data_IF_733656099914
#
_entry.id   IF_733656099914
#
_cell.length_a   1.000
_cell.length_b   1.000
_cell.length_c   1.000
_cell.angle_alpha   90.00
_cell.angle_beta   90.00
_cell.angle_gamma   90.00
#
_symmetry.space_group_name_H-M   'P 1'
#
loop_
_entity.id
_entity.type
_entity.pdbx_description
1 polymer ?
#
# COMPACT_ATOMS: atom_id res chain seq x y z
N UNK A 1 14.50 -3.14 -20.68
CA UNK A 1 15.03 -4.85 -20.38
C UNK A 1 15.98 -5.41 -21.67
N UNK A 2 15.26 -6.17 -22.84
CA UNK A 2 15.50 -7.13 -23.46
C UNK A 2 16.74 -6.07 -24.49
N UNK A 3 16.82 -4.75 -24.52
CA UNK A 3 17.51 -3.50 -25.23
C UNK A 3 18.72 -3.80 -24.72
N UNK A 4 18.86 -3.68 -23.36
CA UNK A 4 19.55 -4.16 -22.07
C UNK A 4 20.66 -5.20 -22.30
N UNK A 5 19.83 -6.40 -23.05
CA UNK A 5 20.14 -7.52 -22.73
C UNK A 5 21.25 -7.97 -24.31
N UNK A 6 20.67 -6.95 -25.23
CA UNK A 6 21.45 -6.68 -26.33
C UNK A 6 22.12 -6.20 -25.80
N UNK A 7 22.38 -5.37 -25.78
CA UNK A 7 23.48 -4.22 -25.41
C UNK A 7 24.61 -4.73 -24.92
N UNK A 8 24.60 -5.53 -23.48
CA UNK A 8 25.64 -6.57 -23.00
C UNK A 8 25.85 -7.00 -23.82
N UNK A 9 25.64 -7.88 -24.69
CA UNK A 9 25.68 -8.84 -25.67
C UNK A 9 27.07 -8.48 -26.87
N UNK A 10 26.31 -7.21 -26.97
CA UNK A 10 27.22 -6.42 -28.38
C UNK A 10 28.58 -6.22 -27.36
N UNK A 11 28.67 -5.29 -26.36
CA UNK A 11 29.94 -4.47 -25.42
C UNK A 11 30.37 -5.86 -25.46
N UNK A 12 30.02 -7.11 -25.08
CA UNK A 12 31.16 -8.25 -25.01
C UNK A 12 31.90 -8.77 -25.75
N UNK A 13 31.25 -8.76 -26.77
CA UNK A 13 31.57 -8.88 -28.15
C UNK A 13 32.92 -7.98 -28.62
N UNK A 14 32.89 -6.52 -28.22
CA UNK A 14 33.53 -5.48 -28.64
C UNK A 14 34.52 -5.09 -27.53
N UNK A 15 34.53 -6.23 -26.58
CA UNK A 15 35.58 -6.22 -25.35
C UNK A 15 35.60 -5.14 -24.54
N UNK A 16 34.28 -4.70 -24.29
CA UNK A 16 34.00 -3.37 -23.82
C UNK A 16 33.41 -4.17 -22.34
N UNK A 17 34.55 -4.33 -21.30
CA UNK A 17 34.19 -4.94 -20.03
C UNK A 17 33.36 -3.97 -19.52
N UNK A 18 33.35 -2.79 -19.06
CA UNK A 18 32.81 -1.57 -18.68
C UNK A 18 30.94 -1.84 -18.98
N UNK A 19 31.00 -1.30 -20.14
CA UNK A 19 29.58 -1.40 -20.33
C UNK A 19 28.52 -3.05 -19.62
N UNK A 20 29.84 -4.20 -20.14
CA UNK A 20 28.89 -5.45 -19.62
C UNK A 20 28.88 -4.99 -18.27
N UNK A 21 29.87 -4.86 -17.56
CA UNK A 21 29.83 -4.86 -15.97
C UNK A 21 28.57 -3.69 -15.43
N UNK A 22 28.41 -2.76 -16.03
CA UNK A 22 27.27 -1.80 -15.97
C UNK A 22 26.16 -2.25 -16.23
N UNK A 23 25.80 -2.86 -17.11
CA UNK A 23 24.31 -3.70 -17.44
C UNK A 23 24.25 -5.16 -16.39
N UNK A 24 25.35 -5.61 -16.04
CA UNK A 24 25.30 -6.75 -15.02
C UNK A 24 24.39 -5.69 -13.68
N UNK A 25 25.26 -5.12 -13.25
CA UNK A 25 24.94 -4.36 -11.99
C UNK A 25 23.44 -3.62 -12.01
N UNK A 26 23.24 -3.17 -13.13
CA UNK A 26 21.96 -2.90 -12.96
C UNK A 26 20.60 -4.16 -13.05
N UNK A 27 20.71 -5.34 -14.02
CA UNK A 27 19.94 -5.89 -13.19
C UNK A 27 20.11 -7.12 -12.38
N UNK A 28 21.44 -6.66 -11.48
CA UNK A 28 21.48 -7.40 -9.84
C UNK A 28 20.77 -6.46 -8.94
N UNK A 29 20.51 -5.19 -9.56
CA UNK A 29 19.39 -4.41 -8.73
C UNK A 29 18.23 -4.62 -8.85
N UNK A 30 18.17 -4.60 -10.14
CA UNK A 30 16.78 -4.99 -10.55
C UNK A 30 16.09 -6.00 -9.91
N UNK A 31 16.51 -7.10 -9.93
CA UNK A 31 16.11 -8.60 -9.06
C UNK A 31 16.10 -8.31 -7.93
N UNK A 32 17.25 -7.66 -7.05
CA UNK A 32 17.03 -6.82 -5.43
C UNK A 32 15.64 -6.57 -5.12
N UNK A 33 15.27 -5.37 -6.08
CA UNK A 33 14.34 -4.66 -6.29
C UNK A 33 12.95 -5.37 -6.47
N UNK A 34 12.77 -6.48 -7.34
CA UNK A 34 11.88 -7.40 -7.24
C UNK A 34 11.78 -8.72 -5.69
N UNK A 35 13.06 -8.68 -5.40
CA UNK A 35 12.72 -9.68 -4.19
C UNK A 35 12.17 -8.98 -2.94
N UNK A 36 12.37 -7.41 -2.91
CA UNK A 36 12.03 -7.06 -1.34
C UNK A 36 10.68 -6.52 -1.95
N UNK A 37 9.73 -6.13 -2.73
CA UNK A 37 8.37 -5.87 -3.50
C UNK A 37 7.44 -7.18 -3.52
N UNK A 38 8.32 -8.49 -4.00
CA UNK A 38 7.72 -9.35 -4.33
C UNK A 38 7.42 -10.18 -2.64
N UNK A 39 8.55 -9.96 -1.38
CA UNK A 39 8.57 -10.56 -0.19
C UNK A 39 9.34 -12.03 -0.42
N UNK A 40 9.71 -12.10 -1.69
CA UNK A 40 10.84 -13.37 -1.91
C UNK A 40 12.20 -13.34 -2.43
N UNK A 41 13.09 -14.19 -1.64
CA UNK A 41 14.33 -14.15 -1.76
C UNK A 41 14.78 -15.03 -3.11
N UNK A 42 14.01 -15.56 -2.64
CA UNK A 42 14.61 -16.76 -4.42
C UNK A 42 14.16 -16.02 -5.81
N UNK A 43 13.40 -15.17 -5.74
CA UNK A 43 13.49 -13.99 -6.62
C UNK A 43 14.54 -14.26 -7.83
N UNK A 44 14.78 -14.69 -9.28
CA UNK A 44 15.96 -14.64 -10.10
C UNK A 44 15.00 -14.32 -11.79
N UNK A 45 15.97 -13.11 -12.31
CA UNK A 45 15.56 -12.89 -13.47
C UNK A 45 16.23 -13.25 -14.64
N UNK A 46 15.75 -14.30 -15.34
CA UNK A 46 16.30 -14.91 -16.23
C UNK A 46 15.55 -14.68 -17.71
N UNK A 47 16.76 -14.25 -18.66
CA UNK A 47 16.50 -13.54 -20.05
C UNK A 47 16.26 -14.70 -20.90
N UNK A 48 15.22 -15.17 -21.67
CA UNK A 48 15.02 -16.09 -22.92
C UNK A 48 15.27 -15.47 -24.27
N UNK A 49 16.62 -15.41 -24.34
CA UNK A 49 16.90 -15.33 -25.94
C UNK A 49 16.22 -15.54 -26.83
N UNK A 50 15.17 -16.47 -27.01
CA UNK A 50 14.60 -16.77 -28.29
C UNK A 50 13.27 -16.21 -28.35
N UNK A 51 12.98 -16.11 -27.24
CA UNK A 51 11.69 -15.24 -27.30
C UNK A 51 11.61 -13.92 -27.19
N UNK A 52 13.13 -13.34 -26.95
CA UNK A 52 13.28 -11.47 -26.38
C UNK A 52 12.37 -11.09 -25.29
N UNK A 53 12.28 -12.23 -24.60
CA UNK A 53 11.32 -11.94 -23.22
C UNK A 53 12.18 -12.53 -21.67
N UNK A 54 11.67 -11.67 -20.73
CA UNK A 54 12.23 -12.20 -19.01
C UNK A 54 11.21 -12.78 -18.43
N UNK A 55 11.95 -14.53 -17.90
CA UNK A 55 11.09 -15.04 -16.82
C UNK A 55 11.83 -14.74 -15.40
N UNK A 56 10.41 -14.53 -14.70
CA UNK A 56 10.56 -14.45 -13.27
C UNK A 56 10.83 -15.87 -12.82
N UNK A 57 11.98 -16.39 -12.62
CA UNK A 57 12.44 -17.66 -11.49
C UNK A 57 12.12 -17.62 -9.59
N UNK A 58 11.34 -18.25 -9.45
CA UNK A 58 11.56 -18.68 -7.74
C UNK A 58 10.84 -19.99 -7.30
N UNK A 59 11.52 -20.33 -6.09
CA UNK A 59 11.75 -21.47 -6.02
C UNK A 59 9.80 -22.16 -5.99
N UNK A 60 10.10 -23.24 -5.79
CA UNK A 60 8.35 -23.89 -5.71
C UNK A 60 7.45 -23.82 -6.83
N UNK A 61 8.08 -22.45 -7.71
CA UNK A 61 6.96 -21.90 -9.01
C UNK A 61 7.40 -22.45 -10.32
N UNK A 62 6.66 -22.66 -11.40
CA UNK A 62 7.21 -22.81 -12.33
C UNK A 62 7.63 -20.83 -13.00
N UNK A 63 8.76 -21.09 -13.98
CA UNK A 63 8.83 -19.52 -14.48
C UNK A 63 7.78 -19.11 -15.09
N UNK A 64 7.65 -17.81 -14.91
CA UNK A 64 6.34 -16.78 -15.23
C UNK A 64 7.01 -15.56 -15.93
N UNK A 65 6.84 -14.80 -16.78
CA UNK A 65 6.53 -14.03 -17.14
C UNK A 65 6.03 -12.30 -16.50
N UNK A 66 6.14 -11.38 -16.68
CA UNK A 66 5.87 -9.83 -16.13
C UNK A 66 3.99 -9.91 -16.20
N UNK A 67 3.43 -10.26 -17.74
CA UNK A 67 2.36 -10.26 -17.56
C UNK A 67 1.62 -11.18 -17.03
N UNK A 68 1.93 -12.19 -16.22
CA UNK A 68 1.24 -13.27 -15.22
C UNK A 68 1.74 -12.63 -13.58
N UNK A 69 2.07 -11.41 -13.48
CA UNK A 69 1.81 -10.37 -12.07
C UNK A 69 0.63 -10.15 -12.02
N UNK A 70 0.45 -9.91 -10.68
CA UNK A 70 -0.83 -8.87 -10.21
C UNK A 70 -0.77 -7.40 -10.88
N UNK A 71 -1.97 -7.13 -11.37
CA UNK A 71 -1.69 -5.56 -11.67
C UNK A 71 -1.11 -4.68 -10.65
N UNK A 72 -1.13 -4.88 -9.25
CA UNK A 72 -0.25 -4.12 -8.55
C UNK A 72 1.05 -4.42 -8.32
N UNK A 73 1.49 -5.40 -9.12
CA UNK A 73 2.91 -5.93 -8.87
C UNK A 73 3.40 -5.38 -9.99
N UNK A 74 2.72 -4.94 -11.01
CA UNK A 74 2.91 -4.63 -12.50
C UNK A 74 3.26 -3.23 -12.53
N UNK A 75 2.74 -2.41 -11.78
CA UNK A 75 2.55 -1.13 -11.75
C UNK A 75 3.60 -0.72 -11.20
N UNK A 76 4.11 -1.02 -9.81
CA UNK A 76 5.17 -1.26 -9.00
C UNK A 76 6.24 -1.14 -9.87
N UNK A 77 6.15 -2.48 -10.53
CA UNK A 77 7.48 -2.82 -11.15
C UNK A 77 7.53 -1.45 -12.29
N UNK A 78 5.85 -1.34 -12.88
CA UNK A 78 6.74 -0.36 -14.32
C UNK A 78 7.51 1.09 -13.29
N UNK A 79 6.91 1.35 -12.34
CA UNK A 79 7.27 3.21 -11.70
C UNK A 79 8.86 3.09 -11.53
N UNK A 80 9.28 1.83 -10.99
CA UNK A 80 10.51 0.81 -10.36
C UNK A 80 11.71 1.45 -12.11
N UNK A 81 11.30 0.60 -13.13
CA UNK A 81 11.60 0.40 -14.52
C UNK A 81 11.53 1.50 -14.87
N UNK A 82 10.76 2.61 -14.88
CA UNK A 82 11.10 3.93 -15.42
C UNK A 82 11.92 4.55 -15.32
N UNK A 83 11.78 4.80 -13.43
CA UNK A 83 12.81 5.50 -12.59
C UNK A 83 14.25 4.91 -13.17
N UNK A 84 14.55 3.87 -12.82
CA UNK A 84 15.77 3.34 -13.43
C UNK A 84 16.42 3.88 -14.64
N UNK A 85 15.43 3.47 -15.69
CA UNK A 85 15.53 4.00 -17.43
C UNK A 85 15.91 5.63 -17.03
N UNK A 86 15.03 6.07 -16.30
CA UNK A 86 15.27 8.05 -16.48
C UNK A 86 16.49 8.43 -16.22
N UNK A 87 16.88 7.65 -15.15
CA UNK A 87 18.63 8.14 -14.42
C UNK A 87 19.48 7.61 -15.07
N UNK A 88 19.55 6.42 -15.77
CA UNK A 88 20.19 5.83 -16.64
C UNK A 88 20.42 6.28 -18.31
N UNK A 89 19.29 7.27 -18.32
CA UNK A 89 19.65 7.93 -20.25
C UNK A 89 20.85 9.12 -20.15
N UNK A 90 21.55 8.92 -19.30
CA UNK A 90 22.95 9.54 -19.31
C UNK A 90 24.23 9.13 -19.72
N UNK A 91 23.78 7.66 -19.30
CA UNK A 91 24.43 6.73 -19.29
C UNK A 91 25.64 6.93 -20.47
N UNK A 92 24.72 6.80 -21.98
CA UNK A 92 25.11 6.42 -23.11
C UNK A 92 26.54 7.19 -23.75
N UNK A 93 25.96 8.59 -23.15
CA UNK A 93 27.13 9.48 -23.79
C UNK A 93 28.31 9.83 -22.76
N UNK A 94 28.40 9.54 -21.35
CA UNK A 94 29.88 9.46 -20.95
C UNK A 94 30.26 8.50 -19.80
N UNK A 95 30.23 7.27 -20.43
CA UNK A 95 30.87 6.04 -19.61
C UNK A 95 31.14 6.23 -18.54
N UNK A 96 30.06 6.77 -17.35
CA UNK A 96 29.85 6.24 -16.44
C UNK A 96 28.76 5.71 -15.60
N UNK A 97 29.12 4.95 -14.58
CA UNK A 97 28.65 4.17 -14.07
C UNK A 97 27.04 4.84 -13.38
N UNK A 98 26.09 4.12 -13.15
CA UNK A 98 24.91 4.48 -12.78
C UNK A 98 25.00 4.57 -11.49
N UNK A 99 25.30 5.00 -10.50
CA UNK A 99 25.16 4.68 -9.06
C UNK A 99 23.94 4.86 -8.32
N UNK A 100 23.02 5.59 -9.62
CA UNK A 100 21.51 6.16 -8.49
C UNK A 100 22.13 7.33 -7.55
N UNK A 101 23.00 7.85 -7.35
CA UNK A 101 23.61 9.18 -7.27
C UNK A 101 22.98 10.22 -7.79
N UNK A 102 22.35 10.13 -8.98
CA UNK A 102 21.64 11.44 -9.52
C UNK A 102 21.20 12.44 -8.51
N UNK A 103 21.07 13.40 -8.11
CA UNK A 103 20.01 14.04 -7.79
C UNK A 103 18.71 14.33 -8.31
N UNK A 104 17.26 13.93 -7.76
CA UNK A 104 16.47 14.49 -8.91
C UNK A 104 14.96 14.49 -8.01
N UNK A 105 14.31 15.26 -8.48
CA UNK A 105 12.77 15.32 -7.98
C UNK A 105 11.68 14.24 -8.62
N UNK A 106 10.90 13.60 -8.32
CA UNK A 106 10.74 12.73 -8.81
C UNK A 106 8.56 13.26 -7.97
N UNK A 107 7.86 13.69 -8.69
CA UNK A 107 6.28 13.50 -8.83
C UNK A 107 5.65 12.46 -9.10
N UNK A 108 4.81 11.92 -8.30
CA UNK A 108 3.94 10.96 -8.60
C UNK A 108 2.36 11.15 -8.21
N UNK A 109 1.28 11.14 -9.07
CA UNK A 109 0.37 11.00 -8.41
C UNK A 109 -0.57 9.89 -8.57
N UNK A 110 -1.25 9.67 -7.21
CA UNK A 110 -2.03 9.01 -6.68
C UNK A 110 -0.98 7.49 -6.60
N UNK A 111 -0.02 7.44 -6.25
CA UNK A 111 0.85 6.73 -5.85
C UNK A 111 0.51 4.81 -5.42
N UNK A 112 -0.80 5.09 -4.69
CA UNK A 112 -1.39 3.99 -4.62
C UNK A 112 -2.32 3.43 -5.46
N UNK A 113 -2.20 3.88 -7.00
CA UNK A 113 -3.53 3.43 -7.84
C UNK A 113 -2.94 1.93 -8.45
N UNK A 114 -4.07 1.01 -8.45
CA UNK A 114 -3.63 -0.24 -8.36
C UNK A 114 -2.72 -0.97 -7.47
N UNK A 115 -2.35 -0.36 -6.06
CA UNK A 115 -2.10 -1.51 -5.46
C UNK A 115 -2.94 -1.74 -4.18
N UNK A 116 -2.25 -3.20 -4.42
CA UNK A 116 -3.41 -3.91 -2.93
C UNK A 116 -2.40 -3.14 -1.70
N UNK A 117 -3.57 -3.22 -0.32
CA UNK A 117 -3.14 -3.15 0.86
C UNK A 117 -1.44 -2.97 1.13
N UNK A 118 -1.64 -4.20 1.17
CA UNK A 118 0.53 -4.78 1.24
C UNK A 118 1.31 -3.81 0.69
N UNK A 119 0.92 -3.72 -0.41
CA UNK A 119 1.76 -2.53 -1.61
C UNK A 119 2.09 -1.68 -1.39
N UNK A 120 0.57 -0.75 -0.93
CA UNK A 120 0.75 0.46 0.03
C UNK A 120 1.58 0.99 0.48
N UNK A 121 1.76 -0.18 1.78
CA UNK A 121 2.76 -0.41 3.24
C UNK A 121 4.14 0.05 2.52
N UNK A 122 4.30 -0.78 1.41
CA UNK A 122 5.85 -1.47 1.17
C UNK A 122 6.32 -0.02 0.14
N UNK A 123 5.58 0.25 -0.74
CA UNK A 123 5.69 0.82 -1.78
C UNK A 123 6.96 2.28 -1.40
N UNK A 124 6.63 3.24 -1.00
CA UNK A 124 6.98 3.97 -0.52
C UNK A 124 8.33 4.18 0.62
N UNK A 125 8.68 3.27 1.10
CA UNK A 125 10.14 2.79 1.55
C UNK A 125 10.78 2.29 0.98
N UNK A 126 10.18 1.10 0.00
CA UNK A 126 10.48 0.63 -1.14
C UNK A 126 11.89 1.80 -2.30
N UNK A 127 10.78 2.54 -2.48
CA UNK A 127 11.03 3.71 -3.57
C UNK A 127 12.48 4.41 -2.81
N UNK A 128 11.77 5.02 -1.20
CA UNK A 128 12.79 5.71 -0.84
C UNK A 128 14.43 4.99 -0.84
N UNK A 129 14.57 3.94 -0.04
CA UNK A 129 15.38 3.52 0.47
C UNK A 129 16.18 3.09 -1.00
N UNK A 130 15.44 2.62 -2.03
CA UNK A 130 16.01 2.20 -3.38
C UNK A 130 16.94 3.26 -3.95
N UNK A 131 16.13 4.48 -4.28
CA UNK A 131 16.56 6.13 -5.04
C UNK A 131 17.01 7.20 -3.81
N UNK A 132 17.95 6.85 -2.79
CA UNK A 132 18.23 7.24 -1.36
C UNK A 132 18.54 9.11 -1.84
N UNK A 133 18.76 9.21 -3.27
CA UNK A 133 18.78 10.82 -3.71
C UNK A 133 17.75 11.56 -4.54
N UNK A 134 16.96 10.63 -4.47
CA UNK A 134 15.70 11.66 -5.19
C UNK A 134 14.49 11.67 -4.21
N UNK A 135 14.46 12.95 -4.33
CA UNK A 135 13.12 13.64 -3.57
C UNK A 135 11.77 13.62 -4.52
N UNK A 136 10.92 12.66 -3.59
CA UNK A 136 9.45 12.10 -4.09
C UNK A 136 8.50 12.83 -3.19
N UNK A 137 7.72 13.85 -4.14
CA UNK A 137 6.33 14.29 -4.11
C UNK A 137 5.39 13.29 -4.77
N UNK A 138 4.20 13.09 -3.66
CA UNK A 138 3.41 12.09 -4.05
C UNK A 138 1.61 12.55 -3.40
N UNK A 139 1.09 12.84 -4.27
CA UNK A 139 -0.45 12.40 -3.92
C UNK A 139 -0.85 11.24 -3.65
N UNK A 140 -1.22 10.86 -2.41
CA UNK A 140 -2.04 10.02 -2.27
C UNK A 140 -3.41 9.96 -1.71
N UNK A 141 -4.54 9.23 -1.53
CA UNK A 141 -5.96 9.06 -0.73
C UNK A 141 -5.68 7.76 0.35
N UNK A 142 -4.80 7.07 0.14
CA UNK A 142 -4.33 5.93 0.97
C UNK A 142 -4.09 6.32 2.59
N UNK A 143 -4.36 6.13 3.76
CA UNK A 143 -3.83 6.34 4.91
C UNK A 143 -2.44 5.59 5.05
N UNK A 144 -2.67 3.91 4.09
CA UNK A 144 -1.21 3.30 4.46
C UNK A 144 0.18 3.41 3.59
N UNK A 145 -0.06 4.72 2.78
CA UNK A 145 0.95 5.06 2.10
C UNK A 145 1.25 6.69 3.35
N UNK A 146 0.46 7.00 4.00
CA UNK A 146 0.35 8.35 4.39
C UNK A 146 1.49 7.85 6.20
N UNK A 147 1.19 6.42 6.67
CA UNK A 147 1.95 6.03 7.68
C UNK A 147 3.04 4.99 7.20
N UNK A 148 3.44 4.73 6.09
CA UNK A 148 3.98 3.72 5.72
C UNK A 148 5.77 4.31 6.13
N UNK A 149 6.10 5.74 6.25
CA UNK A 149 7.39 5.93 6.29
C UNK A 149 7.44 7.46 7.21
N UNK A 150 8.72 7.05 7.88
CA UNK A 150 9.09 8.37 9.10
C UNK A 150 9.71 9.85 9.40
N UNK A 151 10.04 9.59 7.63
CA UNK A 151 10.70 10.63 7.32
C UNK A 151 9.88 11.73 6.23
N UNK A 152 8.59 11.45 6.13
CA UNK A 152 7.58 12.46 5.10
C UNK A 152 6.56 13.25 6.02
N UNK A 153 7.18 14.48 5.15
CA UNK A 153 6.05 15.76 5.33
C UNK A 153 4.57 15.19 4.72
N UNK A 154 3.71 15.37 5.70
CA UNK A 154 2.46 15.37 4.47
C UNK A 154 1.31 16.54 4.54
N UNK A 155 0.63 17.21 3.39
CA UNK A 155 0.16 18.33 3.31
C UNK A 155 -1.49 18.29 2.78
N UNK A 156 -2.27 18.52 3.45
CA UNK A 156 -3.38 18.51 3.36
C UNK A 156 -4.20 19.61 2.09
N UNK A 157 -4.11 19.48 1.24
CA UNK A 157 -4.65 20.24 0.31
C UNK A 157 -6.04 20.95 -0.09
N UNK A 158 -6.85 20.27 1.06
CA UNK A 158 -8.48 20.80 1.04
C UNK A 158 -8.52 21.68 2.25
N UNK A 159 -7.67 20.80 3.74
CA UNK A 159 -7.98 21.38 4.80
C UNK A 159 -6.56 22.69 4.82
N UNK A 160 -5.41 23.03 3.49
CA UNK A 160 -4.53 23.75 3.84
C UNK A 160 -3.35 23.72 5.16
N UNK A 161 -3.37 22.93 5.52
CA UNK A 161 -2.61 22.34 6.53
C UNK A 161 -1.37 21.52 6.66
N UNK A 162 -0.30 21.12 7.21
CA UNK A 162 0.97 20.27 7.60
C UNK A 162 0.15 19.42 8.47
N UNK A 163 1.03 18.27 7.91
CA UNK A 163 0.31 17.39 9.10
C UNK A 163 1.64 16.46 9.34
N UNK A 164 1.95 16.00 10.54
CA UNK A 164 3.30 15.80 11.11
C UNK A 164 2.96 14.66 12.14
N UNK A 165 4.37 13.24 12.08
CA UNK A 165 4.23 11.81 12.28
C UNK A 165 3.24 11.13 12.10
N UNK A 166 2.66 11.65 10.95
CA UNK A 166 1.44 10.69 10.34
C UNK A 166 1.68 9.33 10.94
N UNK A 167 3.28 8.14 10.20
CA UNK A 167 3.66 7.58 10.60
C UNK A 167 3.44 6.83 12.39
N UNK A 168 3.05 7.50 13.04
CA UNK A 168 2.57 6.94 14.44
C UNK A 168 1.44 6.31 14.46
N UNK A 169 0.58 7.37 14.02
CA UNK A 169 -0.96 6.55 14.04
C UNK A 169 -1.18 5.37 13.25
N UNK A 170 -1.88 4.32 13.40
CA UNK A 170 -2.29 3.27 12.85
C UNK A 170 -3.00 3.70 11.35
N UNK A 171 -2.81 3.39 10.51
CA UNK A 171 -3.76 3.32 9.56
C UNK A 171 -5.25 3.27 9.11
N UNK A 172 -5.82 2.81 10.03
CA UNK A 172 -7.10 2.57 10.49
C UNK A 172 -7.47 3.48 11.06
N UNK A 173 -6.75 4.13 12.49
CA UNK A 173 -7.26 5.44 12.99
C UNK A 173 -7.06 7.23 12.22
N UNK A 174 -6.21 6.88 10.85
CA UNK A 174 -6.19 7.82 9.84
C UNK A 174 -7.32 7.81 9.30
N UNK A 175 -7.53 6.65 8.45
CA UNK A 175 -8.85 6.11 7.09
C UNK A 175 -10.11 7.05 8.28
N UNK A 176 -10.25 6.43 9.37
CA UNK A 176 -11.52 6.79 9.86
C UNK A 176 -11.82 8.42 10.88
N UNK A 177 -10.68 9.18 11.23
CA UNK A 177 -10.54 10.00 12.17
C UNK A 177 -9.94 11.38 10.93
N UNK A 178 -9.39 10.94 9.89
CA UNK A 178 -8.86 11.79 8.77
C UNK A 178 -9.57 11.97 7.43
N UNK A 179 -9.81 10.89 7.04
CA UNK A 179 -10.40 10.49 5.80
C UNK A 179 -11.49 10.03 5.75
N UNK A 180 -12.59 10.48 6.58
CA UNK A 180 -13.95 9.87 7.00
C UNK A 180 -14.74 8.27 6.33
N UNK A 181 -13.50 7.76 6.92
CA UNK A 181 -13.59 6.30 6.29
C UNK A 181 -15.09 5.60 7.64
N UNK A 182 -15.85 5.43 7.18
CA UNK A 182 -17.03 5.17 7.98
C UNK A 182 -16.77 3.79 8.67
N UNK A 183 -16.50 3.22 9.80
CA UNK A 183 -16.07 2.03 10.70
C UNK A 183 -17.58 1.36 10.70
N UNK A 184 -18.52 1.99 10.09
CA UNK A 184 -19.84 1.00 9.73
C UNK A 184 -20.69 1.67 8.76
N UNK A 185 -21.13 0.29 7.80
CA UNK A 185 -22.22 0.69 6.96
C UNK A 185 -23.53 1.39 7.73
N UNK A 186 -23.61 2.13 6.66
CA UNK A 186 -25.27 2.59 7.03
C UNK A 186 -26.26 2.11 7.48
N UNK A 187 -26.62 0.60 7.41
CA UNK A 187 -27.60 0.10 8.08
C UNK A 187 -26.80 -0.29 9.47
N UNK A 188 -25.85 -0.46 10.07
CA UNK A 188 -25.15 -0.77 11.39
C UNK A 188 -25.60 0.83 12.33
N UNK A 189 -25.29 1.37 11.58
CA UNK A 189 -25.52 3.17 12.24
C UNK A 189 -26.74 3.12 12.38
N UNK A 190 -27.68 2.56 11.31
CA UNK A 190 -29.11 2.81 11.95
C UNK A 190 -29.77 1.81 12.59
N UNK A 191 -29.11 0.67 12.74
CA UNK A 191 -29.53 -0.53 13.93
C UNK A 191 -28.94 0.47 14.96
N UNK A 192 -27.43 0.68 15.23
CA UNK A 192 -27.34 1.21 16.54
C UNK A 192 -28.26 2.53 17.31
N UNK A 193 -28.35 3.77 15.93
CA UNK A 193 -29.35 4.88 16.41
C UNK A 193 -30.93 4.46 16.75
N UNK A 194 -31.20 3.07 16.04
CA UNK A 194 -32.71 2.89 16.47
C UNK A 194 -32.34 2.02 17.92
N UNK A 195 -31.56 1.29 18.22
CA UNK A 195 -31.44 0.56 19.36
C UNK A 195 -31.23 1.26 20.84
N UNK A 196 -30.02 2.53 20.83
CA UNK A 196 -30.24 3.45 21.38
C UNK A 196 -31.33 4.39 21.47
N UNK A 197 -32.53 4.79 20.52
CA UNK A 197 -33.41 5.59 20.74
C UNK A 197 -34.11 4.38 21.77
N UNK A 198 -34.18 3.09 21.61
CA UNK A 198 -35.22 1.94 21.93
C UNK A 198 -35.17 1.95 23.53
N UNK A 199 -33.41 2.16 23.70
CA UNK A 199 -33.06 1.84 25.44
C UNK A 199 -33.66 3.29 26.22
N UNK A 200 -32.93 4.73 25.73
CA UNK A 200 -33.62 5.81 26.07
C UNK A 200 -35.04 6.31 26.21
N UNK A 201 -35.85 5.45 25.82
CA UNK A 201 -37.27 5.62 25.65
C UNK A 201 -38.18 5.29 26.62
N UNK A 202 -38.83 5.85 27.44
CA UNK A 202 -39.19 5.67 29.30
C UNK A 202 -40.92 4.59 28.81
N UNK A 203 -41.53 4.78 27.76
CA UNK A 203 -42.20 3.93 27.40
C UNK A 203 -42.23 3.32 25.91
N UNK A 204 -41.94 2.22 26.30
CA UNK A 204 -41.71 0.93 24.62
C UNK A 204 -43.10 0.03 25.12
N UNK A 205 -43.37 0.04 23.88
CA UNK A 205 -44.19 -1.11 23.40
C UNK A 205 -44.00 -2.39 23.82
N UNK A 206 -44.85 -3.47 23.73
CA UNK A 206 -44.00 -4.83 23.37
C UNK A 206 -43.36 -4.79 22.24
N UNK A 207 -44.07 -4.34 20.97
CA UNK A 207 -43.58 -4.71 19.61
C UNK A 207 -42.26 -4.18 19.90
N UNK A 208 -41.93 -2.89 21.00
CA UNK A 208 -41.13 -2.45 20.48
C UNK A 208 -39.80 -2.91 21.69
N UNK A 209 -40.18 -3.15 22.23
CA UNK A 209 -39.25 -4.35 23.29
C UNK A 209 -39.23 -5.57 22.61
N UNK A 210 -39.86 -6.65 21.84
CA UNK A 210 -39.38 -7.46 20.87
C UNK A 210 -38.41 -7.19 20.22
N UNK A 211 -37.88 -5.60 19.27
CA UNK A 211 -37.63 -5.32 18.54
C UNK A 211 -36.06 -4.86 19.07
N UNK A 212 -35.94 -4.57 20.36
CA UNK A 212 -35.03 -3.59 21.33
C UNK A 212 -34.71 -5.18 21.55
N UNK A 213 -34.77 -6.13 21.79
CA UNK A 213 -34.20 -7.71 21.91
C UNK A 213 -33.45 -8.19 20.81
N UNK A 214 -34.24 -8.14 19.87
CA UNK A 214 -33.60 -8.22 19.02
C UNK A 214 -32.99 -7.84 18.32
N UNK A 215 -32.63 -6.26 18.28
CA UNK A 215 -31.24 -5.43 17.59
C UNK A 215 -30.29 -5.93 18.71
N UNK A 216 -30.42 -5.92 20.01
CA UNK A 216 -29.28 -6.55 20.43
C UNK A 216 -28.78 -7.32 20.48
N UNK A 217 -29.39 -8.53 20.03
CA UNK A 217 -28.87 -9.56 20.21
C UNK A 217 -28.44 -9.73 18.24
N UNK A 218 -29.01 -9.23 17.39
CA UNK A 218 -28.13 -9.00 16.19
C UNK A 218 -26.89 -8.12 16.50
N UNK A 219 -26.63 -7.20 16.81
CA UNK A 219 -25.42 -6.43 17.31
C UNK A 219 -24.53 -6.96 18.19
N UNK A 220 -25.26 -7.76 19.31
CA UNK A 220 -23.92 -8.62 20.26
C UNK A 220 -23.72 -9.58 19.53
N UNK A 221 -24.22 -10.38 18.43
CA UNK A 221 -23.53 -11.40 17.29
C UNK A 221 -22.62 -11.01 16.56
N UNK A 222 -23.16 -9.83 15.99
CA UNK A 222 -21.95 -9.08 14.95
C UNK A 222 -20.98 -8.56 15.39
N UNK A 223 -21.08 -8.26 16.96
CA UNK A 223 -19.55 -7.52 17.42
C UNK A 223 -18.90 -8.49 18.09
N UNK A 224 -18.99 -10.31 18.30
CA UNK A 224 -18.42 -11.10 18.61
C UNK A 224 -17.76 -11.60 17.83
N UNK A 225 -17.61 -11.03 16.45
CA UNK A 225 -16.72 -11.78 15.74
C UNK A 225 -15.24 -10.26 15.65
N UNK A 226 -15.71 -9.38 16.08
CA UNK A 226 -14.53 -8.26 16.18
C UNK A 226 -14.60 -7.80 17.63
N UNK A 227 -13.76 -8.33 18.20
CA UNK A 227 -13.92 -7.70 20.00
C UNK A 227 -13.21 -6.49 20.11
N UNK A 228 -12.86 -5.75 19.37
CA UNK A 228 -12.03 -4.58 19.56
C UNK A 228 -12.47 -3.75 17.98
N UNK A 229 -12.65 -2.23 18.46
CA UNK A 229 -13.46 -1.20 17.95
C UNK A 229 -14.10 -0.10 18.24
N UNK A 230 -14.72 0.87 17.58
CA UNK A 230 -15.45 2.05 18.59
C UNK A 230 -16.65 1.55 18.32
N UNK A 231 -17.43 0.66 17.59
CA UNK A 231 -18.47 -0.53 17.55
C UNK A 231 -18.95 -0.51 18.83
N UNK A 232 -17.70 -1.74 19.47
CA UNK A 232 -18.01 -2.25 20.68
C UNK A 232 -18.36 -1.08 21.73
N UNK A 233 -17.23 -0.11 22.07
CA UNK A 233 -17.14 1.12 22.75
C UNK A 233 -18.89 1.40 22.62
N UNK A 234 -19.29 1.85 21.60
CA UNK A 234 -20.84 2.36 21.39
C UNK A 234 -21.43 1.23 21.84
N UNK A 235 -21.80 -0.03 21.49
CA UNK A 235 -22.13 -0.85 22.11
C UNK A 235 -22.41 -1.02 23.95
N UNK A 236 -21.25 -0.98 24.09
CA UNK A 236 -21.32 -0.83 25.73
C UNK A 236 -21.56 0.67 25.84
N UNK A 237 -21.16 1.67 25.88
CA UNK A 237 -22.44 2.70 26.12
C UNK A 237 -23.92 2.47 26.50
N UNK A 238 -24.18 2.20 25.10
CA UNK A 238 -25.60 2.12 25.42
C UNK A 238 -26.43 0.40 26.48
N UNK A 239 -25.70 -0.38 26.14
CA UNK A 239 -25.84 -1.76 27.14
C UNK A 239 -25.77 -0.69 29.17
N UNK A 240 -24.61 0.07 29.16
CA UNK A 240 -24.43 1.04 30.21
C UNK A 240 -25.73 1.94 30.96
N UNK A 241 -26.44 2.48 29.53
CA UNK A 241 -27.71 3.06 30.09
C UNK A 241 -28.63 2.48 29.92
N UNK A 242 -28.82 1.14 29.18
CA UNK A 242 -30.09 0.11 29.52
C UNK A 242 -30.29 -0.16 31.04
N UNK A 243 -28.98 -0.65 31.62
CA UNK A 243 -28.75 -1.37 33.19
C UNK A 243 -28.77 -0.20 34.28
N UNK A 244 -29.13 0.93 33.59
CA UNK A 244 -28.95 2.24 34.66
C UNK A 244 -30.53 2.60 34.87
N UNK A 245 -31.61 2.13 33.48
CA UNK A 245 -32.65 2.54 33.59
C UNK A 245 -33.69 0.70 34.29
N UNK A 246 -32.66 -0.07 33.90
CA UNK A 246 -33.80 -1.59 34.44
C UNK A 246 -33.52 -1.60 36.18
N UNK A 247 -32.68 -0.35 36.78
CA UNK A 247 -32.30 -0.64 38.36
C UNK A 247 -33.58 0.45 38.69
N UNK A 248 -34.19 1.48 38.40
CA UNK A 248 -34.87 2.37 38.85
C UNK A 248 -36.57 1.66 38.76
#
# INVERSE_FOLDING_TARGET
>A
MVHLKTQQSYARNEGNISDVENIQMWFDRFERALRILLDEDSIKLQYDYKNYDFKIVQDGRVPFNFAELSDGYSSVIYIVSDLILRMDKNWLNENRISQYTEEGIVLIDELETHLHIELQKKILPFLTEFFPHIQFIVTTHSPYILNSVANAKAYDLEKHMELDNLYMYKADDLAEGYFDADDFSNDMKKKFAEYARLVDAKDISDEERIKRAELRCQLKNALSKFPEGEARDMFEDIEKRRAAYDQN
#
